data_IF_388520908215
#
_entry.id   IF_388520908215
#
_cell.length_a   1.000
_cell.length_b   1.000
_cell.length_c   1.000
_cell.angle_alpha   90.00
_cell.angle_beta   90.00
_cell.angle_gamma   90.00
#
_symmetry.space_group_name_H-M   'P 1'
#
loop_
_entity.id
_entity.type
_entity.pdbx_description
1 polymer ?
#
# COMPACT_ATOMS: atom_id res chain seq x y z
N UNK A 1 -0.34 10.26 0.33
CA UNK A 1 -0.68 8.48 0.14
C UNK A 1 -2.23 8.35 0.10
N UNK A 2 -3.13 9.16 -0.98
CA UNK A 2 -4.42 8.50 -0.35
C UNK A 2 -4.72 7.28 -0.74
N UNK A 3 -4.32 6.49 -1.23
CA UNK A 3 -4.30 5.35 -1.22
C UNK A 3 -4.27 4.33 0.28
N UNK A 4 -3.36 4.60 0.75
CA UNK A 4 -3.04 4.14 1.83
C UNK A 4 -4.07 4.60 2.55
N UNK A 5 -4.86 5.22 2.81
CA UNK A 5 -6.74 6.23 3.55
C UNK A 5 -7.53 5.19 3.21
N UNK A 6 -7.25 4.84 1.90
CA UNK A 6 -8.63 4.21 1.29
C UNK A 6 -8.64 2.27 2.15
N UNK A 7 -7.05 1.94 2.71
CA UNK A 7 -6.90 0.72 3.45
C UNK A 7 -8.07 1.01 4.91
N UNK A 8 -8.37 1.91 5.53
CA UNK A 8 -8.97 2.24 6.53
C UNK A 8 -10.40 1.90 6.13
N UNK A 9 -11.18 2.72 5.69
CA UNK A 9 -12.48 2.14 5.27
C UNK A 9 -12.18 0.46 5.18
N UNK A 10 -11.69 -0.36 4.16
CA UNK A 10 -11.85 -1.35 4.09
C UNK A 10 -11.15 -2.29 5.15
N UNK A 11 -10.83 -1.98 6.34
CA UNK A 11 -10.25 -2.00 7.53
C UNK A 11 -11.54 -2.29 8.36
N UNK A 12 -12.32 -1.23 8.56
CA UNK A 12 -13.91 -1.27 8.73
C UNK A 12 -15.02 -2.01 8.78
N UNK A 13 -14.74 -2.46 7.17
CA UNK A 13 -15.70 -3.26 6.83
C UNK A 13 -15.23 -4.91 7.51
N UNK A 14 -14.10 -4.92 7.50
CA UNK A 14 -13.69 -6.33 8.06
C UNK A 14 -13.46 -6.74 9.71
N UNK A 15 -13.67 -5.73 10.82
CA UNK A 15 -13.50 -5.57 11.89
C UNK A 15 -14.06 -5.01 12.68
N UNK A 16 -14.68 -4.93 13.71
CA UNK A 16 -14.94 -4.01 14.42
C UNK A 16 -13.90 -3.74 15.96
N UNK A 17 -12.55 -4.86 15.42
CA UNK A 17 -11.37 -4.75 16.86
C UNK A 17 -11.05 -3.36 15.78
N UNK A 18 -9.74 -3.72 17.04
CA UNK A 18 -8.70 -1.95 17.04
C UNK A 18 -8.04 -2.20 15.44
N UNK A 19 -7.95 -1.12 15.02
CA UNK A 19 -6.90 -0.72 13.91
C UNK A 19 -5.73 0.40 13.96
N UNK A 20 -4.66 -0.39 13.67
CA UNK A 20 -3.71 0.03 14.18
C UNK A 20 -3.09 0.21 12.39
N UNK A 21 -2.57 2.03 12.22
CA UNK A 21 -1.63 2.37 11.44
C UNK A 21 -0.47 2.24 11.67
N UNK A 22 0.72 1.87 11.16
CA UNK A 22 1.94 1.51 10.56
C UNK A 22 2.78 3.06 9.97
N UNK A 23 3.42 3.71 10.58
CA UNK A 23 4.62 4.55 9.73
C UNK A 23 5.89 4.86 9.84
N UNK A 24 6.39 4.44 8.50
CA UNK A 24 7.91 4.41 9.10
C UNK A 24 8.23 5.09 7.87
N UNK A 25 9.63 5.71 8.34
CA UNK A 25 10.31 6.56 7.65
C UNK A 25 11.33 7.54 8.42
N UNK A 26 11.26 8.69 8.14
CA UNK A 26 12.51 9.77 8.68
C UNK A 26 11.60 11.22 8.46
N UNK A 27 11.92 11.90 9.62
CA UNK A 27 11.30 13.40 10.22
C UNK A 27 9.32 13.16 9.71
N UNK A 28 8.86 12.06 9.89
CA UNK A 28 7.39 11.62 9.97
C UNK A 28 6.79 12.05 11.12
N UNK A 29 7.29 12.64 11.92
CA UNK A 29 6.06 13.56 12.61
C UNK A 29 4.89 14.21 13.10
N UNK A 30 4.94 14.96 11.71
CA UNK A 30 3.86 15.97 11.27
C UNK A 30 2.86 14.97 10.57
N UNK A 31 3.00 13.59 9.56
CA UNK A 31 2.57 12.62 8.90
C UNK A 31 2.23 11.79 10.21
N UNK A 32 2.46 11.52 11.25
CA UNK A 32 1.96 10.98 12.16
C UNK A 32 0.68 11.45 13.09
N UNK A 33 0.95 12.57 13.50
CA UNK A 33 -0.36 13.56 13.50
C UNK A 33 -1.10 13.79 13.04
N UNK A 34 -0.87 13.94 11.59
CA UNK A 34 -2.07 13.87 10.64
C UNK A 34 -2.99 12.54 10.25
N UNK A 35 -2.16 10.82 10.39
CA UNK A 35 -2.39 9.69 10.32
C UNK A 35 -3.74 9.51 12.16
N UNK A 36 -3.21 10.24 13.15
CA UNK A 36 -4.04 9.71 14.25
C UNK A 36 -5.68 10.47 14.35
N UNK A 37 -5.40 11.45 13.39
CA UNK A 37 -6.94 11.98 12.72
C UNK A 37 -7.61 11.43 11.97
N UNK A 38 -7.25 10.13 11.71
CA UNK A 38 -7.65 9.56 10.62
C UNK A 38 -8.87 8.25 10.95
N UNK A 39 -9.02 8.58 12.31
CA UNK A 39 -10.19 7.50 12.78
C UNK A 39 -9.37 5.79 13.36
N UNK A 40 -7.92 5.98 13.20
CA UNK A 40 -7.68 4.28 13.87
C UNK A 40 -7.33 4.36 15.60
N UNK A 41 -6.83 3.35 15.70
CA UNK A 41 -7.45 3.08 17.33
C UNK A 41 -5.66 3.21 17.85
N UNK A 42 -4.69 3.06 16.69
CA UNK A 42 -3.41 3.59 17.43
C UNK A 42 -2.50 3.69 16.62
N UNK A 43 -1.48 4.71 16.36
CA UNK A 43 -0.36 4.66 15.32
C UNK A 43 1.38 3.94 16.17
N UNK A 44 1.32 3.32 15.15
CA UNK A 44 3.13 2.93 15.56
C UNK A 44 3.85 3.86 14.81
N UNK A 45 5.03 4.05 15.37
CA UNK A 45 6.30 5.22 14.52
C UNK A 45 7.19 4.85 14.77
N UNK A 46 8.00 4.44 13.51
CA UNK A 46 9.25 4.01 12.81
C UNK A 46 9.86 5.54 12.53
N UNK A 47 10.62 6.26 13.35
CA UNK A 47 11.11 7.28 12.56
C UNK A 47 12.53 7.50 13.00
N UNK A 48 13.43 7.05 11.79
CA UNK A 48 14.83 6.90 11.95
C UNK A 48 15.45 7.48 10.54
N UNK A 49 16.95 7.48 10.70
CA UNK A 49 17.56 7.86 9.15
C UNK A 49 17.45 7.03 8.37
N UNK A 50 17.67 5.77 8.87
CA UNK A 50 17.35 4.49 8.12
C UNK A 50 16.59 3.98 7.65
N UNK A 51 15.22 4.58 7.43
CA UNK A 51 14.12 4.56 7.12
C UNK A 51 13.61 5.35 5.76
N UNK A 52 14.85 6.64 5.53
CA UNK A 52 14.42 7.93 4.80
C UNK A 52 14.05 7.25 3.27
N UNK A 53 14.91 6.50 3.19
CA UNK A 53 14.89 5.94 1.71
C UNK A 53 13.76 4.59 1.81
N UNK A 54 13.43 3.68 0.89
CA UNK A 54 12.56 2.38 1.33
C UNK A 54 13.59 1.55 0.40
N UNK A 55 13.94 0.40 1.36
CA UNK A 55 14.90 -0.69 1.36
C UNK A 55 14.18 -1.64 1.78
N UNK A 56 14.15 -2.79 1.01
CA UNK A 56 12.97 -4.12 1.62
C UNK A 56 12.90 -4.46 2.74
N UNK A 57 14.81 -4.52 2.84
CA UNK A 57 14.71 -5.99 4.16
C UNK A 57 14.56 -5.18 5.56
N UNK A 58 15.25 -3.56 6.22
CA UNK A 58 14.69 -2.46 7.26
C UNK A 58 13.26 -2.38 6.85
N UNK A 59 12.37 -2.33 5.84
CA UNK A 59 11.20 -1.97 6.04
C UNK A 59 10.33 -3.39 6.49
N UNK A 60 11.16 -4.57 6.01
CA UNK A 60 10.60 -5.98 6.72
C UNK A 60 10.32 -5.71 7.85
N UNK A 61 11.30 -5.60 8.75
CA UNK A 61 11.92 -5.69 10.11
C UNK A 61 11.21 -4.88 10.77
N UNK A 62 10.80 -3.58 10.33
CA UNK A 62 9.97 -2.22 10.82
C UNK A 62 8.42 -2.89 10.94
N UNK A 63 7.91 -3.75 9.85
CA UNK A 63 6.57 -4.38 9.76
C UNK A 63 5.75 -5.40 10.75
N UNK A 64 7.42 -6.13 11.03
CA UNK A 64 7.48 -7.31 11.90
C UNK A 64 7.32 -6.81 12.95
N UNK A 65 8.18 -5.45 13.95
CA UNK A 65 7.86 -5.36 14.76
C UNK A 65 6.63 -4.46 14.95
N UNK A 66 6.28 -3.60 14.36
CA UNK A 66 4.88 -3.48 14.84
C UNK A 66 3.69 -4.53 14.73
N UNK A 67 3.81 -5.34 13.67
CA UNK A 67 2.75 -6.72 13.59
C UNK A 67 2.99 -7.40 15.34
N UNK A 68 4.11 -7.50 16.11
CA UNK A 68 4.32 -8.76 16.93
C UNK A 68 3.85 -7.49 18.34
N UNK A 69 4.01 -5.97 17.74
CA UNK A 69 3.62 -5.06 18.80
C UNK A 69 1.99 -4.56 19.03
N UNK A 70 1.73 -5.20 18.05
CA UNK A 70 -0.01 -5.07 17.96
C UNK A 70 -0.79 -5.89 18.10
N UNK A 71 -0.07 -7.38 18.08
CA UNK A 71 -0.62 -8.66 17.81
C UNK A 71 -1.48 -8.53 16.87
N UNK A 72 -1.32 -8.00 15.79
CA UNK A 72 -2.13 -8.02 14.52
C UNK A 72 -2.18 -9.41 13.49
N UNK A 73 -3.36 -9.84 13.70
CA UNK A 73 -3.78 -10.96 12.78
C UNK A 73 -3.79 -10.95 11.24
N UNK A 74 -4.30 -9.26 10.62
CA UNK A 74 -4.29 -9.04 9.11
C UNK A 74 -3.35 -7.90 8.99
N UNK A 75 -2.96 -7.78 7.98
CA UNK A 75 -2.18 -6.59 7.41
C UNK A 75 -3.11 -6.42 6.15
N UNK A 76 -3.26 -5.34 6.49
CA UNK A 76 -3.70 -4.44 5.00
C UNK A 76 -2.95 -3.16 4.21
N UNK A 77 -2.29 -3.60 3.10
CA UNK A 77 -1.63 -2.49 2.26
C UNK A 77 -2.13 -2.10 1.05
N UNK A 78 -2.59 -0.46 0.71
CA UNK A 78 -2.29 -0.89 -1.00
C UNK A 78 -1.22 -1.26 -1.96
N UNK A 79 -2.00 -1.23 -2.98
CA UNK A 79 -1.14 -2.14 -3.93
C UNK A 79 -0.17 -0.95 -4.76
N UNK A 80 0.50 -1.30 -4.00
CA UNK A 80 2.05 -0.07 -4.51
C UNK A 80 2.78 -0.73 -5.36
N UNK A 81 3.91 -0.10 -5.99
CA UNK A 81 5.67 -0.89 -6.44
C UNK A 81 5.97 -1.60 -5.02
N UNK A 82 6.04 -0.62 -3.79
CA UNK A 82 6.43 -1.18 -2.49
C UNK A 82 5.47 -2.21 -1.97
N UNK A 83 4.71 -2.28 -1.83
CA UNK A 83 3.87 -3.60 -1.17
C UNK A 83 3.85 -5.15 -2.35
N UNK A 84 3.98 -4.58 -3.39
CA UNK A 84 4.10 -5.72 -4.19
C UNK A 84 5.54 -6.43 -4.13
N UNK A 85 6.71 -5.78 -3.30
CA UNK A 85 8.13 -5.67 -3.20
C UNK A 85 8.14 -6.78 -1.52
N UNK A 86 7.19 -5.93 -0.52
CA UNK A 86 7.31 -5.73 0.89
C UNK A 86 6.50 -7.18 1.09
N UNK A 87 4.92 -7.24 0.60
CA UNK A 87 4.19 -7.97 0.99
C UNK A 87 5.07 -10.00 0.83
N UNK A 88 5.16 -9.73 -0.30
CA UNK A 88 5.29 -11.17 -0.45
C UNK A 88 6.56 -11.72 0.96
N UNK A 89 7.67 -11.19 0.49
CA UNK A 89 8.90 -11.11 1.79
C UNK A 89 8.02 -11.46 3.41
N UNK A 90 7.46 -10.78 3.59
CA UNK A 90 6.41 -10.53 4.72
C UNK A 90 5.60 -12.02 4.85
N UNK A 91 4.75 -12.27 3.75
CA UNK A 91 4.78 -13.40 4.13
C UNK A 91 4.84 -14.71 4.46
N UNK A 92 6.03 -14.97 3.68
CA UNK A 92 7.39 -15.98 3.45
C UNK A 92 7.93 -16.33 4.56
N UNK A 93 8.31 -14.83 5.25
CA UNK A 93 8.92 -14.69 7.03
C UNK A 93 8.13 -15.08 7.88
N UNK A 94 6.69 -14.66 7.59
CA UNK A 94 5.91 -14.74 8.86
C UNK A 94 4.70 -16.07 8.80
N UNK A 95 5.20 -16.92 7.68
CA UNK A 95 4.58 -18.24 7.39
C UNK A 95 2.84 -17.90 7.24
N UNK A 96 2.73 -16.49 6.58
CA UNK A 96 1.18 -15.67 6.48
C UNK A 96 0.76 -15.92 5.14
N UNK A 97 -0.64 -16.38 5.25
CA UNK A 97 -1.56 -16.27 4.08
C UNK A 97 -1.52 -15.40 3.46
N UNK A 98 -1.66 -14.73 1.72
CA UNK A 98 -1.51 -13.46 1.00
C UNK A 98 -2.47 -13.68 -0.18
N UNK A 99 -3.15 -12.29 -0.19
CA UNK A 99 -3.43 -12.19 -1.46
C UNK A 99 -3.82 -11.22 -2.03
N UNK A 100 -3.32 -10.57 -3.52
CA UNK A 100 -2.20 -9.73 -3.65
C UNK A 100 -3.51 -8.81 -4.56
N UNK A 101 -3.44 -7.25 -5.05
CA UNK A 101 -4.28 -6.84 -5.73
C UNK A 101 -5.83 -6.98 -5.66
N UNK A 102 -5.95 -7.45 -4.90
CA UNK A 102 -7.51 -7.61 -3.82
C UNK A 102 -8.78 -6.01 -5.02
N UNK A 103 -9.59 -6.83 -5.57
CA UNK A 103 -10.88 -5.75 -5.75
C UNK A 103 -11.37 -5.54 -5.15
N UNK A 104 -12.38 -6.53 -4.29
CA UNK A 104 -12.97 -6.81 -2.95
C UNK A 104 -12.47 -7.42 -1.88
N UNK A 105 -12.97 -7.29 -0.79
CA UNK A 105 -12.71 -7.96 0.43
C UNK A 105 -13.70 -8.02 1.51
N UNK A 106 -14.08 -9.20 1.65
CA UNK A 106 -15.23 -9.30 2.94
C UNK A 106 -15.30 -10.08 3.61
N UNK A 107 -15.91 -10.38 4.83
CA UNK A 107 -15.86 -11.06 6.06
C UNK A 107 -17.07 -12.55 5.32
N UNK A 108 -16.53 -13.27 5.40
CA UNK A 108 -17.27 -14.63 5.42
C UNK A 108 -17.60 -15.41 6.67
N UNK A 109 -18.65 -15.29 7.45
CA UNK A 109 -18.14 -16.66 8.70
C UNK A 109 -16.61 -15.52 9.58
N UNK A 110 -15.97 -16.82 9.88
CA UNK A 110 -14.40 -16.91 10.18
C UNK A 110 -13.26 -16.29 8.99
N UNK A 111 -13.72 -16.11 7.90
CA UNK A 111 -12.88 -16.39 6.80
C UNK A 111 -13.11 -14.80 6.28
N UNK A 112 -11.98 -14.68 5.58
CA UNK A 112 -12.18 -13.06 4.40
C UNK A 112 -11.87 -13.95 2.94
N UNK A 113 -13.05 -13.78 2.35
CA UNK A 113 -12.88 -13.53 1.25
C UNK A 113 -12.37 -13.21 0.08
N UNK A 114 -12.04 -12.81 -0.85
CA UNK A 114 -11.18 -11.77 -2.05
C UNK A 114 -11.57 -11.97 -3.18
N UNK A 115 -11.76 -10.98 -3.66
CA UNK A 115 -11.67 -11.69 -5.08
C UNK A 115 -10.85 -10.44 -5.73
N UNK A 116 -10.40 -10.86 -7.01
CA UNK A 116 -9.22 -10.40 -7.68
C UNK A 116 -8.66 -10.45 -9.06
N UNK A 117 -8.17 -9.66 -9.94
CA UNK A 117 -8.43 -10.10 -11.38
C UNK A 117 -7.27 -11.36 -11.31
N UNK A 118 -6.89 -12.08 -12.73
CA UNK A 118 -6.06 -13.25 -13.14
C UNK A 118 -6.27 -13.22 -14.32
N UNK A 119 -5.12 -13.59 -15.16
CA UNK A 119 -4.47 -13.88 -15.89
C UNK A 119 -4.92 -12.70 -17.15
N UNK A 120 -4.42 -11.55 -16.58
CA UNK A 120 -4.51 -10.26 -17.17
C UNK A 120 -5.86 -9.63 -17.36
N UNK A 121 -6.60 -9.60 -15.98
CA UNK A 121 -7.80 -9.21 -16.22
C UNK A 121 -8.94 -9.76 -16.99
N UNK A 122 -8.34 -11.71 -17.76
CA UNK A 122 -9.47 -12.04 -18.40
C UNK A 122 -10.28 -12.87 -17.42
N UNK A 123 -10.14 -13.07 -16.31
CA UNK A 123 -10.80 -13.36 -15.01
C UNK A 123 -11.23 -13.35 -13.88
N UNK A 124 -12.25 -13.54 -13.26
CA UNK A 124 -11.80 -12.57 -11.62
C UNK A 124 -11.60 -14.01 -11.44
N UNK A 125 -10.84 -14.02 -9.94
CA UNK A 125 -10.91 -14.99 -8.87
C UNK A 125 -11.23 -15.06 -7.26
N UNK A 126 -11.84 -15.95 -6.93
CA UNK A 126 -12.16 -16.11 -5.82
C UNK A 126 -11.41 -16.67 -4.92
N UNK A 127 -10.99 -16.03 -3.50
CA UNK A 127 -10.47 -17.06 -2.71
C UNK A 127 -10.38 -16.70 -1.36
N UNK A 128 -10.57 -17.34 -0.40
CA UNK A 128 -10.99 -17.99 0.66
C UNK A 128 -9.65 -17.82 1.78
N UNK A 129 -9.54 -17.34 2.70
CA UNK A 129 -8.25 -17.04 3.54
C UNK A 129 -9.01 -17.10 4.86
N UNK A 130 -8.85 -18.46 5.37
CA UNK A 130 -9.50 -19.09 7.16
C UNK A 130 -8.90 -17.98 7.87
N UNK A 131 -9.11 -18.27 9.01
CA UNK A 131 -8.98 -17.83 10.10
C UNK A 131 -7.67 -18.93 11.07
N UNK A 132 -6.42 -17.92 11.75
CA UNK A 132 -5.55 -18.99 12.08
C UNK A 132 -4.14 -18.94 11.46
N UNK A 133 -4.04 -18.04 10.64
CA UNK A 133 -2.46 -17.63 10.50
C UNK A 133 -2.40 -16.02 10.22
N UNK A 134 -1.75 -15.90 10.64
CA UNK A 134 -1.44 -14.10 9.83
C UNK A 134 -2.06 -13.68 8.47
N UNK A 135 -2.86 -13.27 8.20
CA UNK A 135 -3.25 -12.71 6.86
C UNK A 135 -3.21 -11.47 5.92
N UNK A 136 -2.16 -11.26 5.38
CA UNK A 136 -1.77 -10.34 4.35
C UNK A 136 -2.48 -10.15 2.62
N UNK A 137 -3.20 -8.67 3.16
CA UNK A 137 -4.10 -8.31 1.90
C UNK A 137 -3.14 -6.93 1.63
N UNK A 138 -2.76 -7.23 -0.49
CA UNK A 138 -2.73 -6.29 -0.74
C UNK A 138 -4.18 -5.33 -1.62
N UNK A 139 -4.29 -4.46 -1.68
CA UNK A 139 -5.93 -3.76 -1.79
C UNK A 139 -5.74 -3.02 -2.52
N UNK A 140 -6.35 -3.06 -3.85
CA UNK A 140 -6.55 -1.95 -5.10
C UNK A 140 -6.33 -1.00 -4.27
N UNK A 141 -6.29 0.31 -4.57
CA UNK A 141 -6.46 1.51 -4.17
C UNK A 141 -7.44 2.60 -4.47
N UNK A 142 -7.81 2.16 -5.98
CA UNK A 142 -9.32 2.88 -6.26
C UNK A 142 -11.09 1.69 -5.40
N UNK A 143 -10.27 0.45 -5.01
CA UNK A 143 -11.48 -0.19 -4.76
C UNK A 143 -12.32 0.48 -3.18
N UNK A 144 -11.57 1.24 -2.71
CA UNK A 144 -12.33 1.68 -1.36
C UNK A 144 -12.27 3.17 -1.88
N UNK A 145 -13.59 3.93 -1.27
CA UNK A 145 -13.17 5.62 -0.86
C UNK A 145 -12.12 5.82 0.48
N UNK A 146 -11.59 6.76 0.09
CA UNK A 146 -10.86 7.35 1.30
C UNK A 146 -12.20 7.66 2.58
N UNK A 147 -11.88 7.70 3.84
CA UNK A 147 -12.48 7.64 5.02
C UNK A 147 -13.06 9.34 4.81
N UNK A 148 -14.26 9.78 4.56
CA UNK A 148 -15.14 10.72 4.77
C UNK A 148 -14.78 12.00 6.07
N UNK A 149 -14.33 11.83 7.05
CA UNK A 149 -14.22 12.52 7.87
C UNK A 149 -12.92 12.07 8.75
N UNK A 150 -12.30 12.99 9.45
CA UNK A 150 -11.48 13.20 10.41
C UNK A 150 -12.11 12.54 11.79
N UNK A 151 -11.13 11.71 12.90
CA UNK A 151 -11.55 11.79 14.13
C UNK A 151 -11.73 12.95 15.09
N UNK A 152 -12.71 12.81 15.90
CA UNK A 152 -13.22 14.24 16.98
C UNK A 152 -11.34 13.95 18.17
N UNK A 153 -10.74 12.99 17.72
CA UNK A 153 -10.28 13.12 18.73
C UNK A 153 -8.88 12.16 18.47
N UNK A 154 -7.68 12.77 18.30
CA UNK A 154 -6.36 12.02 17.83
C UNK A 154 -6.10 10.54 18.59
N UNK A 155 -5.40 9.36 17.40
CA UNK A 155 -4.99 8.32 18.23
C UNK A 155 -3.75 8.46 19.11
N UNK A 156 -3.62 7.56 19.75
CA UNK A 156 -2.31 7.04 20.12
C UNK A 156 -1.47 7.13 20.05
N UNK A 157 -0.15 7.92 19.73
CA UNK A 157 1.15 7.86 18.50
C UNK A 157 1.98 6.79 19.52
N UNK A 158 2.31 6.02 19.10
CA UNK A 158 3.65 5.20 19.82
C UNK A 158 4.70 5.21 18.87
N UNK A 159 5.61 5.29 19.14
CA UNK A 159 7.24 5.11 18.66
C UNK A 159 7.51 3.60 18.90
N UNK A 160 8.05 3.17 18.00
CA UNK A 160 8.39 1.44 17.97
C UNK A 160 10.51 1.70 17.24
N UNK A 161 10.92 1.13 18.23
CA UNK A 161 12.23 1.32 17.96
C UNK A 161 12.78 -0.15 17.17
N UNK A 162 13.66 -0.41 16.21
CA UNK A 162 13.71 -1.37 15.38
C UNK A 162 15.34 -1.45 14.87
N UNK A 163 15.57 -2.31 15.70
CA UNK A 163 17.50 -2.63 15.37
C UNK A 163 17.33 -3.83 14.37
N UNK A 164 17.76 -2.95 13.25
CA UNK A 164 18.75 -3.52 12.26
C UNK A 164 19.93 -3.90 12.05
N UNK A 165 19.97 -5.52 11.31
CA UNK A 165 21.09 -6.60 11.43
C UNK A 165 21.87 -5.81 10.12
N UNK A 166 22.94 -6.40 10.48
CA UNK A 166 24.33 -6.42 9.06
C UNK A 166 23.12 -6.68 8.15
N UNK A 167 22.79 -7.72 7.65
CA UNK A 167 21.91 -8.65 6.61
C UNK A 167 21.28 -7.67 6.42
N UNK A 168 20.13 -6.32 7.29
CA UNK A 168 19.23 -5.69 6.72
C UNK A 168 19.56 -4.64 6.05
N UNK A 169 21.12 -4.16 6.12
CA UNK A 169 21.64 -3.18 5.81
C UNK A 169 22.23 -3.74 4.54
N UNK A 170 22.06 -5.00 3.73
CA UNK A 170 23.06 -5.50 2.59
C UNK A 170 22.87 -4.54 0.99
N UNK A 171 21.32 -4.05 1.18
CA UNK A 171 20.91 -3.18 -0.04
C UNK A 171 20.97 -1.76 0.45
N UNK A 172 21.57 -1.08 -0.51
CA UNK A 172 22.32 0.55 -0.22
C UNK A 172 21.31 1.41 -0.80
N UNK A 173 21.00 2.43 -0.47
CA UNK A 173 19.93 3.71 -1.67
C UNK A 173 20.90 4.72 -2.02
N UNK A 174 21.16 4.72 -3.44
CA UNK A 174 22.59 5.42 -3.70
C UNK A 174 21.98 6.72 -4.05
N UNK A 175 20.98 6.89 -4.57
CA UNK A 175 20.09 8.11 -5.91
C UNK A 175 18.90 7.99 -6.60
N UNK A 176 18.23 8.71 -6.59
CA UNK A 176 16.94 9.00 -7.09
C UNK A 176 17.48 9.86 -8.48
N UNK A 177 17.24 8.75 -9.52
CA UNK A 177 17.41 9.66 -11.02
C UNK A 177 15.96 10.24 -11.63
N UNK A 178 15.65 11.27 -11.44
CA UNK A 178 14.21 12.09 -11.67
C UNK A 178 13.93 11.89 -13.38
N UNK A 179 12.78 11.55 -13.97
CA UNK A 179 12.98 11.70 -15.47
C UNK A 179 13.04 12.91 -15.60
N UNK A 180 12.91 13.53 -17.17
CA UNK A 180 13.04 14.47 -17.30
C UNK A 180 11.61 15.90 -17.10
N UNK A 181 12.50 16.75 -16.77
CA UNK A 181 11.18 17.65 -15.74
C UNK A 181 9.89 18.16 -16.71
N UNK A 182 9.48 17.41 -18.34
CA UNK A 182 8.38 17.69 -18.63
C UNK A 182 7.65 16.42 -18.85
N UNK A 183 8.04 15.51 -18.62
CA UNK A 183 6.88 14.52 -18.10
C UNK A 183 6.07 14.45 -17.35
N UNK A 184 5.03 14.56 -17.81
CA UNK A 184 3.62 14.74 -16.41
C UNK A 184 3.66 13.37 -15.83
N UNK A 185 3.95 12.94 -14.41
CA UNK A 185 3.56 11.76 -14.05
C UNK A 185 2.63 10.77 -14.19
N UNK A 186 2.51 10.29 -14.82
CA UNK A 186 0.99 9.24 -14.97
C UNK A 186 -0.03 9.30 -13.74
N UNK A 187 0.55 9.11 -12.48
CA UNK A 187 -0.47 9.08 -11.52
C UNK A 187 -0.77 10.02 -11.29
N UNK A 188 -0.81 10.98 -11.62
CA UNK A 188 -1.10 12.32 -10.94
C UNK A 188 -1.87 13.41 -12.29
N UNK A 189 -2.07 12.20 -13.21
CA UNK A 189 -2.68 12.93 -14.77
C UNK A 189 -4.14 12.31 -14.30
N UNK A 190 -4.88 13.55 -14.28
CA UNK A 190 -6.67 13.11 -14.60
C UNK A 190 -6.90 12.51 -16.02
N UNK A 191 -5.98 12.92 -16.92
CA UNK A 191 -6.63 12.34 -18.46
C UNK A 191 -5.19 11.52 -18.78
N UNK A 192 -5.49 10.01 -19.03
CA UNK A 192 -4.42 9.76 -19.90
C UNK A 192 -4.99 9.19 -21.20
N UNK A 193 -4.31 9.12 -22.26
CA UNK A 193 -4.54 8.65 -23.51
C UNK A 193 -3.19 7.61 -24.11
N UNK A 194 -3.89 6.30 -24.30
CA UNK A 194 -2.63 5.09 -24.01
C UNK A 194 -2.45 4.51 -25.67
N UNK A 195 -1.77 4.10 -26.14
CA UNK A 195 -1.77 3.48 -27.35
C UNK A 195 -0.87 1.61 -27.49
N UNK A 196 -1.07 0.74 -27.92
CA UNK A 196 -0.01 -0.24 -28.15
C UNK A 196 0.41 -0.59 -29.38
N UNK A 197 1.13 -1.66 -29.38
CA UNK A 197 1.58 -2.21 -30.43
C UNK A 197 0.76 -2.19 -31.91
N UNK A 198 -0.68 -2.15 -31.91
CA UNK A 198 -1.44 -2.09 -33.00
C UNK A 198 -1.41 -0.66 -33.90
N UNK A 199 -0.85 0.38 -33.25
CA UNK A 199 -0.48 1.72 -33.46
C UNK A 199 0.89 1.43 -34.47
N UNK A 200 1.90 0.56 -34.76
CA UNK A 200 2.70 0.27 -35.34
C UNK A 200 4.04 0.98 -35.63
N UNK A 201 3.92 2.24 -35.49
CA UNK A 201 5.03 3.12 -35.96
C UNK A 201 5.30 4.29 -34.71
N UNK A 202 6.25 5.03 -34.53
CA UNK A 202 6.25 6.48 -33.70
C UNK A 202 5.44 7.07 -34.40
N UNK A 203 5.14 7.40 -35.90
CA UNK A 203 4.20 8.66 -36.01
C UNK A 203 2.64 8.54 -35.60
N UNK A 204 2.44 7.28 -35.64
CA UNK A 204 1.20 6.85 -35.21
C UNK A 204 1.11 7.59 -34.46
N UNK A 205 1.67 7.56 -33.05
CA UNK A 205 1.10 7.88 -31.92
C UNK A 205 0.78 9.92 -32.18
N UNK A 206 1.13 10.32 -32.95
CA UNK A 206 0.29 11.55 -33.41
C UNK A 206 -0.90 11.64 -32.74
N UNK A 207 -1.91 10.37 -33.26
CA UNK A 207 -3.29 10.81 -33.11
C UNK A 207 -3.86 10.67 -31.36
N UNK A 208 -2.84 10.26 -30.71
CA UNK A 208 -3.07 10.17 -29.21
C UNK A 208 -2.71 11.37 -28.61
N UNK A 209 -1.82 11.86 -29.15
CA UNK A 209 -1.29 13.04 -28.77
C UNK A 209 -2.16 14.53 -28.90
N UNK A 210 -2.64 14.30 -30.40
CA UNK A 210 -4.19 15.55 -30.91
C UNK A 210 -5.29 15.02 -29.83
N UNK A 211 -5.28 13.37 -29.71
CA UNK A 211 -7.01 13.55 -28.87
C UNK A 211 -6.12 14.44 -26.83
N UNK A 212 -5.46 13.62 -26.65
CA UNK A 212 -5.20 13.77 -25.26
C UNK A 212 -4.93 15.81 -25.39
N UNK A 213 -4.65 16.21 -26.40
CA UNK A 213 -4.45 18.00 -26.03
C UNK A 213 -6.66 18.20 -26.25
N UNK A 214 -6.91 17.73 -27.03
CA UNK A 214 -8.24 17.89 -27.18
C UNK A 214 -9.32 17.69 -25.97
N UNK A 215 -8.74 16.89 -25.37
CA UNK A 215 -9.42 16.33 -23.57
C UNK A 215 -8.86 17.35 -23.24
N UNK A 216 -7.76 17.79 -22.98
CA UNK A 216 -6.82 19.14 -21.85
C UNK A 216 -6.01 18.58 -21.02
N UNK A 217 -5.32 17.12 -21.52
CA UNK A 217 -4.34 16.24 -21.42
C UNK A 217 -3.47 16.39 -21.93
#
# INVERSE_FOLDING_TARGET
MPSSLCMLTAARDLTDGDIHAVIIGHDIGSLAEQVAMTGVDAVHVIDHVDFEHYRVLPYTRAVESAIDTAGASLILMATTSMSRDLAPRLAARRDAMMATDCLTVELQGDAIAVTRSMYAAKCLGEISLPVGTLRILSIRGTAYPAPASSAATPAPITPLDVTLSDTDQHIVFREIVPSDEDEQNLADADIIVSGGRSLESEENFSILYDLAHRLGG
#
